data_IF_047486479343
#
_entry.id   IF_047486479343
#
_cell.length_a   1.000
_cell.length_b   1.000
_cell.length_c   1.000
_cell.angle_alpha   90.00
_cell.angle_beta   90.00
_cell.angle_gamma   90.00
#
_symmetry.space_group_name_H-M   'P 1'
#
loop_
_entity.id
_entity.type
_entity.pdbx_description
1 polymer ?
#
# COMPACT_ATOMS: atom_id res chain seq x y z
N UNK A 1 37.18 16.03 37.19
CA UNK A 1 36.21 15.47 37.18
C UNK A 1 35.14 14.54 35.94
N UNK A 2 34.47 13.06 35.90
CA UNK A 2 34.49 12.04 35.49
C UNK A 2 33.03 12.28 35.39
N UNK A 3 33.02 12.84 33.86
CA UNK A 3 31.32 13.10 33.41
C UNK A 3 30.86 11.18 32.97
N UNK A 4 30.19 10.97 33.68
CA UNK A 4 29.64 9.92 33.31
C UNK A 4 28.37 10.24 32.47
N UNK A 5 28.80 9.61 31.11
CA UNK A 5 27.82 9.95 30.09
C UNK A 5 26.52 8.88 29.98
N UNK A 6 25.18 8.47 30.80
CA UNK A 6 24.62 7.73 30.62
C UNK A 6 23.82 7.74 28.95
N UNK A 7 25.22 6.52 28.66
CA UNK A 7 24.52 6.46 27.09
C UNK A 7 23.32 5.72 26.67
N UNK A 8 23.17 4.47 27.68
CA UNK A 8 21.65 3.77 28.11
C UNK A 8 20.34 4.44 27.80
N UNK A 9 20.45 5.30 28.69
CA UNK A 9 18.92 6.40 28.53
C UNK A 9 18.90 6.88 27.29
N UNK A 10 20.07 7.28 26.91
CA UNK A 10 20.18 8.41 25.15
C UNK A 10 19.20 7.29 24.38
N UNK A 11 20.32 6.07 24.69
CA UNK A 11 19.86 5.22 23.28
C UNK A 11 18.26 4.52 23.42
N UNK A 12 17.97 4.31 24.67
CA UNK A 12 16.56 4.10 25.17
C UNK A 12 15.84 5.03 24.15
N UNK A 13 16.42 6.69 24.87
CA UNK A 13 14.88 7.70 24.14
C UNK A 13 15.22 7.52 23.16
N UNK A 14 16.09 7.71 22.44
CA UNK A 14 16.02 7.60 20.53
C UNK A 14 15.09 6.51 20.61
N UNK A 15 15.54 4.92 20.52
CA UNK A 15 14.76 4.37 20.09
C UNK A 15 13.13 4.19 20.19
N UNK A 16 12.68 4.44 21.72
CA UNK A 16 11.36 4.73 22.03
C UNK A 16 10.58 5.69 20.85
N UNK A 17 11.51 6.85 20.62
CA UNK A 17 10.87 8.47 19.85
C UNK A 17 10.62 7.76 18.27
N UNK A 18 11.91 6.90 17.94
CA UNK A 18 11.87 6.86 16.66
C UNK A 18 10.86 5.43 16.38
N UNK A 19 10.62 4.80 17.16
CA UNK A 19 9.22 3.56 17.42
C UNK A 19 8.14 4.17 17.34
N UNK A 20 7.76 4.97 18.10
CA UNK A 20 6.71 5.98 18.19
C UNK A 20 6.68 6.70 16.76
N UNK A 21 7.48 7.07 16.17
CA UNK A 21 7.83 8.21 14.74
C UNK A 21 6.90 7.36 14.32
N UNK A 22 8.07 5.88 13.70
CA UNK A 22 7.30 5.19 12.63
C UNK A 22 5.69 4.92 12.96
N UNK A 23 5.05 4.04 13.99
CA UNK A 23 3.79 3.70 14.22
C UNK A 23 3.35 5.41 13.95
N UNK A 24 3.01 6.17 14.68
CA UNK A 24 2.22 7.50 13.76
C UNK A 24 2.37 7.52 12.42
N UNK A 25 3.44 6.85 11.63
CA UNK A 25 3.28 6.59 10.09
C UNK A 25 2.41 5.71 9.62
N UNK A 26 2.30 4.39 10.18
CA UNK A 26 1.98 3.02 9.47
C UNK A 26 0.66 3.11 9.64
N UNK A 27 -0.37 3.33 10.79
CA UNK A 27 -2.12 3.62 11.04
C UNK A 27 -2.59 4.32 9.40
N UNK A 28 -1.75 5.54 9.29
CA UNK A 28 -2.44 6.73 7.67
C UNK A 28 -1.82 5.95 7.09
N UNK A 29 -1.26 5.02 6.69
CA UNK A 29 -0.43 4.85 5.30
C UNK A 29 -1.26 3.18 5.00
N UNK A 30 -1.94 2.51 6.33
CA UNK A 30 -2.21 0.99 6.02
C UNK A 30 -3.58 1.86 5.55
N UNK A 31 -4.46 2.77 6.00
CA UNK A 31 -5.82 3.42 5.65
C UNK A 31 -5.93 3.93 4.61
N UNK A 32 -4.87 4.62 4.14
CA UNK A 32 -4.74 5.02 2.47
C UNK A 32 -5.15 3.74 1.75
N UNK A 33 -3.54 2.61 1.89
CA UNK A 33 -3.64 1.58 1.08
C UNK A 33 -4.90 0.71 1.06
N UNK A 34 -5.48 0.64 2.22
CA UNK A 34 -7.06 0.09 2.11
C UNK A 34 -7.69 0.58 1.34
N UNK A 35 -8.04 2.03 1.55
CA UNK A 35 -8.78 3.46 0.61
C UNK A 35 -8.32 3.01 -0.33
N UNK A 36 -7.29 2.90 -1.36
CA UNK A 36 -6.91 2.81 -2.27
C UNK A 36 -7.15 1.35 -2.84
N UNK A 37 -7.74 0.59 -2.47
CA UNK A 37 -7.47 -1.04 -2.73
C UNK A 37 -9.06 -0.93 -2.83
N UNK A 38 -9.89 -0.13 -2.16
CA UNK A 38 -11.53 -0.21 -2.66
C UNK A 38 -11.65 0.32 -3.74
N UNK A 39 -11.20 1.64 -4.28
CA UNK A 39 -11.37 2.53 -4.92
C UNK A 39 -11.27 2.01 -6.04
N UNK A 40 -9.72 1.20 -6.81
CA UNK A 40 -9.13 0.06 -7.59
C UNK A 40 -10.41 -1.26 -8.13
N UNK A 41 -10.88 -1.64 -6.47
CA UNK A 41 -12.14 -2.60 -6.95
C UNK A 41 -12.88 -2.08 -7.46
N UNK A 42 -13.21 -0.57 -6.82
CA UNK A 42 -14.40 0.22 -7.67
C UNK A 42 -14.34 0.11 -9.16
N UNK A 43 -13.47 0.79 -9.38
CA UNK A 43 -12.66 1.16 -10.66
C UNK A 43 -13.18 -0.43 -11.90
N UNK A 44 -12.45 -0.96 -11.55
CA UNK A 44 -12.60 -2.58 -12.05
C UNK A 44 -13.91 -3.35 -12.27
N UNK A 45 -14.72 -2.84 -10.82
CA UNK A 45 -16.07 -3.29 -11.19
C UNK A 45 -16.93 -2.36 -12.37
N UNK A 46 -16.77 -0.91 -12.67
CA UNK A 46 -16.84 -0.18 -13.15
C UNK A 46 -16.62 -0.82 -14.56
N UNK A 47 -15.56 -1.32 -14.98
CA UNK A 47 -14.87 -1.08 -16.27
C UNK A 47 -15.50 -2.86 -16.80
N UNK A 48 -16.02 -3.62 -15.74
CA UNK A 48 -16.49 -5.16 -16.25
C UNK A 48 -17.82 -4.81 -16.50
N UNK A 49 -18.61 -3.65 -15.74
CA UNK A 49 -19.74 -3.23 -16.27
C UNK A 49 -20.03 -2.63 -17.88
N UNK A 50 -19.07 -2.10 -17.99
CA UNK A 50 -18.83 -1.26 -19.06
C UNK A 50 -18.57 -2.62 -20.61
N UNK A 51 -17.55 -3.21 -20.27
CA UNK A 51 -17.06 -3.72 -21.09
C UNK A 51 -18.33 -5.59 -21.08
N UNK A 52 -19.22 -5.42 -19.90
CA UNK A 52 -20.64 -6.37 -20.53
C UNK A 52 -21.71 -5.67 -21.38
N UNK A 53 -22.04 -4.36 -20.93
CA UNK A 53 -22.57 -3.65 -22.09
C UNK A 53 -21.86 -3.30 -23.52
N UNK A 54 -20.61 -3.41 -23.36
CA UNK A 54 -20.15 -2.98 -25.01
C UNK A 54 -20.00 -4.96 -25.66
N UNK A 55 -20.28 -5.60 -24.83
CA UNK A 55 -20.49 -7.04 -25.53
C UNK A 55 -22.02 -7.32 -25.61
N UNK A 56 -22.77 -6.84 -25.18
CA UNK A 56 -24.29 -6.37 -25.20
C UNK A 56 -24.62 -5.66 -26.40
N UNK A 57 -23.82 -5.02 -26.73
CA UNK A 57 -23.98 -4.08 -27.98
C UNK A 57 -23.41 -4.61 -29.23
N UNK A 58 -22.57 -6.15 -29.30
CA UNK A 58 -21.72 -6.13 -29.87
C UNK A 58 -21.10 -5.71 -30.60
N UNK A 59 -20.32 -4.41 -29.76
CA UNK A 59 -19.18 -4.15 -30.52
C UNK A 59 -17.64 -4.36 -29.84
N UNK A 60 -16.94 -5.68 -30.92
CA UNK A 60 -15.81 -5.83 -30.38
C UNK A 60 -14.95 -4.66 -30.05
N UNK A 61 -15.07 -3.74 -31.15
CA UNK A 61 -13.61 -2.51 -30.31
C UNK A 61 -13.39 -2.12 -29.71
N UNK A 62 -14.62 -2.04 -28.60
CA UNK A 62 -14.94 -0.79 -27.37
C UNK A 62 -14.30 -2.67 -26.29
N UNK A 63 -14.81 -3.85 -26.92
CA UNK A 63 -14.81 -5.10 -25.97
C UNK A 63 -13.09 -5.02 -25.94
N UNK A 64 -12.91 -5.36 -26.82
CA UNK A 64 -11.08 -5.51 -27.19
C UNK A 64 -9.92 -4.29 -26.53
N UNK A 65 -10.95 -3.01 -26.74
CA UNK A 65 -9.73 -1.62 -26.20
C UNK A 65 -9.67 -1.97 -24.41
N UNK A 66 -11.33 -2.17 -23.93
CA UNK A 66 -11.41 -2.29 -22.82
C UNK A 66 -10.08 -3.41 -21.55
N UNK A 67 -10.40 -4.79 -22.53
CA UNK A 67 -9.45 -5.66 -22.24
C UNK A 67 -7.92 -5.32 -22.89
N UNK A 68 -7.08 -5.07 -23.69
CA UNK A 68 -6.05 -4.51 -23.87
C UNK A 68 -5.64 -3.33 -22.68
N UNK A 69 -6.56 -2.50 -22.50
CA UNK A 69 -5.94 -0.71 -22.30
C UNK A 69 -6.46 -0.68 -20.66
N UNK A 70 -7.40 -1.75 -20.15
CA UNK A 70 -7.74 -1.33 -18.43
C UNK A 70 -7.75 -2.60 -17.77
N UNK A 71 -8.30 -3.28 -18.36
CA UNK A 71 -9.17 -5.07 -17.53
C UNK A 71 -7.87 -5.61 -16.51
N UNK A 72 -6.50 -5.62 -17.96
CA UNK A 72 -5.01 -6.26 -17.51
C UNK A 72 -4.22 -5.33 -16.34
N UNK A 73 -4.38 -4.26 -16.69
CA UNK A 73 -3.65 -3.52 -15.46
C UNK A 73 -4.40 -2.85 -14.05
N UNK A 74 -6.09 -3.07 -14.49
CA UNK A 74 -6.54 -3.07 -13.13
C UNK A 74 -6.31 -4.31 -12.17
N UNK A 75 -5.94 -5.33 -12.90
CA UNK A 75 -5.33 -6.85 -12.36
C UNK A 75 -4.30 -6.63 -11.14
N UNK A 76 -3.29 -6.16 -12.20
CA UNK A 76 -2.13 -5.68 -11.91
C UNK A 76 -1.61 -4.94 -10.15
N UNK A 77 -2.60 -3.48 -10.75
CA UNK A 77 -2.60 -2.69 -9.20
C UNK A 77 -3.49 -3.21 -8.60
N UNK A 78 -4.56 -3.74 -8.83
CA UNK A 78 -5.06 -4.43 -7.66
C UNK A 78 -4.35 -5.14 -6.67
N UNK A 79 -3.45 -6.35 -7.26
CA UNK A 79 -2.31 -7.12 -6.75
C UNK A 79 -1.67 -6.50 -6.09
N UNK A 80 -0.67 -5.19 -6.34
CA UNK A 80 0.13 -5.20 -5.45
C UNK A 80 -0.42 -4.21 -4.51
N UNK A 81 -1.35 -3.17 -4.62
CA UNK A 81 -2.09 -2.82 -3.67
C UNK A 81 -2.45 -3.81 -2.60
N UNK A 82 -2.90 -4.64 -2.67
CA UNK A 82 -3.14 -6.22 -1.78
C UNK A 82 -1.93 -6.83 -1.29
N UNK A 83 -0.46 -6.82 -1.54
CA UNK A 83 0.32 -7.12 -1.21
C UNK A 83 1.17 -6.33 -0.45
N UNK A 84 0.79 -4.72 -1.01
CA UNK A 84 1.11 -3.54 0.42
C UNK A 84 -0.15 -3.92 1.37
N UNK A 85 -1.36 -3.56 1.20
CA UNK A 85 -1.78 -4.23 2.35
C UNK A 85 -1.92 -5.29 3.38
N UNK A 86 -1.38 -6.34 2.49
CA UNK A 86 -1.33 -7.22 3.48
C UNK A 86 0.27 -7.80 3.86
N UNK A 87 1.40 -6.98 3.90
CA UNK A 87 2.64 -6.62 4.04
C UNK A 87 2.08 -5.75 5.47
N UNK A 88 1.74 -4.31 5.06
CA UNK A 88 1.31 -3.75 6.00
C UNK A 88 0.78 -4.10 7.52
N UNK A 89 0.03 -5.06 7.38
CA UNK A 89 -1.06 -5.76 8.19
C UNK A 89 -0.02 -6.63 8.99
N UNK A 90 1.12 -7.64 8.66
CA UNK A 90 2.15 -8.57 9.07
C UNK A 90 2.93 -8.03 9.90
N UNK A 91 3.37 -6.55 9.12
CA UNK A 91 4.12 -6.00 10.08
C UNK A 91 3.96 -5.63 11.45
N UNK A 92 4.62 -6.08 12.53
CA UNK A 92 4.36 -5.56 14.25
C UNK A 92 5.56 -4.40 14.07
N UNK A 93 5.26 -3.95 15.42
CA UNK A 93 5.98 -2.21 15.19
C UNK A 93 7.44 -2.95 15.31
N UNK A 94 8.26 -1.59 15.02
CA UNK A 94 9.66 -1.25 15.07
C UNK A 94 10.81 -2.19 13.50
N UNK A 95 11.01 -3.18 13.47
CA UNK A 95 12.04 -3.07 12.18
C UNK A 95 11.16 -3.33 11.40
N UNK A 96 9.94 -4.12 11.30
CA UNK A 96 9.32 -4.55 10.16
C UNK A 96 9.04 -3.60 9.67
N UNK A 97 8.34 -2.31 10.05
CA UNK A 97 8.08 -1.26 9.34
C UNK A 97 9.16 -0.25 9.03
N UNK A 98 10.41 -0.34 9.68
CA UNK A 98 11.88 -0.14 8.68
C UNK A 98 12.29 -0.38 7.47
N UNK A 99 12.16 -1.64 7.47
CA UNK A 99 12.00 -2.47 6.04
C UNK A 99 11.63 -2.14 5.54
N UNK A 100 10.06 -2.16 5.49
CA UNK A 100 9.00 -1.85 4.80
C UNK A 100 8.96 -0.54 3.87
N UNK A 101 9.45 0.72 4.96
CA UNK A 101 9.60 2.14 4.56
C UNK A 101 10.63 1.72 3.71
N UNK A 102 11.74 1.38 3.62
CA UNK A 102 13.35 1.41 2.92
C UNK A 102 13.02 0.75 1.47
N UNK A 103 12.38 -0.23 1.47
CA UNK A 103 12.50 -1.09 0.34
C UNK A 103 10.74 -0.35 -0.97
N UNK A 104 9.97 0.08 -0.44
CA UNK A 104 9.05 0.47 -0.69
C UNK A 104 9.24 1.98 -1.14
N UNK A 105 9.80 2.95 -0.35
CA UNK A 105 9.46 4.67 -0.07
C UNK A 105 10.83 5.05 -0.07
N UNK A 106 12.03 4.56 -0.28
CA UNK A 106 12.99 5.44 -0.42
C UNK A 106 13.63 4.59 -1.89
N UNK A 107 13.73 5.68 -2.58
CA UNK A 107 14.15 6.18 -4.08
C UNK A 107 14.71 7.70 -4.02
#
# INVERSE_FOLDING_TARGET
MRVKIDTAGAWAKFNVNYIDKLSKRLKPLLNSKTAALALEKFNNKCLLELHAKASASNDPHMSDFLESKFLDEQVESIEQIAKFVTNLKRLGPGMGEYVFDKENFDH
#
